data_IF_926409333329
#
_entry.id   IF_926409333329
#
_cell.length_a   1.000
_cell.length_b   1.000
_cell.length_c   1.000
_cell.angle_alpha   90.00
_cell.angle_beta   90.00
_cell.angle_gamma   90.00
#
_symmetry.space_group_name_H-M   'P 1'
#
loop_
_entity.id
_entity.type
_entity.pdbx_description
1 polymer ?
#
# COMPACT_ATOMS: atom_id res chain seq x y z
N UNK A 1 13.32 15.69 2.37
CA UNK A 1 12.40 15.51 3.23
C UNK A 1 11.03 15.94 2.32
N UNK A 2 10.18 15.15 2.02
CA UNK A 2 9.18 15.38 2.17
C UNK A 2 8.56 15.95 3.15
N UNK A 3 7.99 16.73 4.19
CA UNK A 3 7.29 17.04 5.05
C UNK A 3 6.11 16.18 5.61
N UNK A 4 5.47 15.71 6.32
CA UNK A 4 4.22 14.86 6.37
C UNK A 4 3.42 15.90 6.48
N UNK A 5 2.51 15.41 5.25
CA UNK A 5 1.39 16.53 5.42
C UNK A 5 0.80 16.55 6.34
N UNK A 6 0.03 17.51 6.95
CA UNK A 6 -0.75 18.23 8.21
C UNK A 6 -2.06 16.93 8.00
N UNK A 7 -2.39 16.42 8.63
CA UNK A 7 -3.58 15.54 8.86
C UNK A 7 -4.79 16.14 9.74
N UNK A 8 -5.21 16.36 8.85
CA UNK A 8 -7.14 17.25 9.66
C UNK A 8 -7.73 16.28 10.60
N UNK A 9 -8.44 15.16 9.55
CA UNK A 9 -9.06 14.82 10.04
C UNK A 9 -9.26 12.93 10.38
N UNK A 10 -9.72 11.90 10.90
CA UNK A 10 -9.57 10.97 10.52
C UNK A 10 -10.68 9.77 10.68
N UNK A 11 -11.18 8.91 9.62
CA UNK A 11 -12.46 8.54 9.59
C UNK A 11 -12.40 7.26 9.67
N UNK A 12 -12.93 5.90 10.38
CA UNK A 12 -12.89 4.63 10.55
C UNK A 12 -13.55 4.09 9.31
N UNK A 13 -12.20 3.24 8.77
CA UNK A 13 -12.07 2.32 7.40
C UNK A 13 -13.52 1.23 7.63
N UNK A 14 -14.13 1.12 6.73
CA UNK A 14 -15.14 0.16 6.98
C UNK A 14 -14.45 -1.40 6.66
N UNK A 15 -14.49 -2.68 7.54
CA UNK A 15 -13.83 -3.67 7.35
C UNK A 15 -13.15 -4.02 6.04
N UNK A 16 -12.06 -4.88 5.37
CA UNK A 16 -11.77 -5.66 4.46
C UNK A 16 -11.01 -4.43 3.36
N UNK A 17 -10.11 -3.62 3.78
CA UNK A 17 -9.29 -3.16 3.31
C UNK A 17 -7.61 -3.33 4.05
N UNK A 18 -6.87 -3.38 3.17
CA UNK A 18 -5.57 -3.78 3.69
C UNK A 18 -4.09 -2.89 2.87
N UNK A 19 -3.71 -2.68 3.50
CA UNK A 19 -1.77 -2.18 2.80
C UNK A 19 -1.41 -3.43 2.52
N UNK A 20 -0.72 -3.46 1.43
CA UNK A 20 0.34 -4.64 0.87
C UNK A 20 1.86 -4.42 0.97
N UNK A 21 2.23 -4.99 1.24
CA UNK A 21 3.94 -4.81 1.74
C UNK A 21 4.33 -6.42 1.08
N UNK A 22 5.79 -6.61 0.22
CA UNK A 22 6.00 -7.36 -0.22
C UNK A 22 6.95 -8.29 0.79
N UNK A 23 6.79 -9.46 0.92
CA UNK A 23 7.45 -10.59 1.78
C UNK A 23 8.57 -11.18 0.84
N UNK A 24 9.50 -11.52 1.25
CA UNK A 24 10.84 -11.49 0.61
C UNK A 24 11.29 -13.24 1.07
N UNK A 25 11.55 -14.44 0.20
CA UNK A 25 12.27 -15.38 1.07
C UNK A 25 13.27 -15.31 1.46
N UNK A 26 14.07 -16.42 1.81
CA UNK A 26 15.34 -16.66 2.31
C UNK A 26 16.50 -16.21 1.30
N UNK A 27 16.34 -16.41 0.14
CA UNK A 27 17.02 -15.83 -1.11
C UNK A 27 16.66 -14.62 -1.08
N UNK A 28 15.84 -13.38 -1.07
CA UNK A 28 15.09 -12.10 -1.39
C UNK A 28 14.97 -12.14 -2.22
N UNK A 29 13.97 -12.99 -2.48
CA UNK A 29 12.98 -13.07 -3.88
C UNK A 29 11.69 -12.45 -3.39
N UNK A 30 10.67 -12.00 -3.84
CA UNK A 30 9.21 -11.75 -3.56
C UNK A 30 8.71 -13.07 -3.26
N UNK A 31 7.83 -13.36 -2.43
CA UNK A 31 6.91 -14.69 -2.65
C UNK A 31 5.85 -14.61 -2.09
N UNK A 32 5.81 -13.63 -1.41
CA UNK A 32 4.23 -13.25 -0.87
C UNK A 32 3.78 -11.92 -0.85
N UNK A 33 2.54 -11.82 -0.50
CA UNK A 33 2.27 -10.20 0.22
C UNK A 33 1.31 -10.47 1.04
N UNK A 34 2.25 -9.37 1.98
CA UNK A 34 1.96 -9.46 3.39
C UNK A 34 0.64 -8.70 3.33
N UNK A 35 -0.52 -8.29 4.44
CA UNK A 35 -1.38 -7.26 4.79
C UNK A 35 -1.92 -6.44 6.14
N UNK A 36 -1.55 -5.62 5.97
CA UNK A 36 -1.80 -4.86 7.25
C UNK A 36 -3.35 -4.08 6.57
N UNK A 37 -3.79 -4.55 7.98
CA UNK A 37 -5.45 -4.02 7.88
C UNK A 37 -5.64 -2.28 8.01
N UNK A 38 -6.30 -2.02 7.17
CA UNK A 38 -6.86 -0.53 7.38
C UNK A 38 -7.65 -0.43 8.14
N UNK A 39 -7.37 0.58 9.30
CA UNK A 39 -8.20 0.66 10.32
C UNK A 39 -9.39 1.97 10.57
N UNK A 40 -8.21 3.02 9.85
CA UNK A 40 -9.03 4.46 9.18
C UNK A 40 -8.15 4.86 7.92
N UNK A 41 -9.19 6.19 7.28
CA UNK A 41 -8.37 6.43 6.64
C UNK A 41 -8.10 8.44 6.88
N UNK A 42 -7.21 8.90 6.35
CA UNK A 42 -6.71 10.18 7.54
C UNK A 42 -7.07 11.22 6.11
N UNK A 43 -7.27 11.78 5.99
CA UNK A 43 -7.59 13.19 5.04
C UNK A 43 -6.19 14.52 5.03
N UNK A 44 -4.91 14.71 4.60
CA UNK A 44 -4.45 15.76 5.07
C UNK A 44 -5.01 16.82 4.33
N UNK A 45 -4.03 18.12 4.35
CA UNK A 45 -4.13 19.17 4.36
C UNK A 45 -4.57 20.00 2.32
N UNK A 46 -4.05 18.84 1.92
CA UNK A 46 -4.27 19.00 0.27
C UNK A 46 -5.12 18.45 -0.09
N UNK A 47 -6.04 17.73 0.33
CA UNK A 47 -6.72 16.61 -0.14
C UNK A 47 -7.01 15.14 -0.05
N UNK A 48 -5.83 14.89 0.00
CA UNK A 48 -4.84 13.28 0.00
C UNK A 48 -5.53 12.39 1.07
N UNK A 49 -6.14 11.23 0.37
CA UNK A 49 -6.68 10.13 1.52
C UNK A 49 -5.73 9.23 1.91
N UNK A 50 -5.10 9.05 3.18
CA UNK A 50 -4.12 8.05 3.76
C UNK A 50 -4.70 6.84 4.56
N UNK A 51 -4.34 5.57 4.32
CA UNK A 51 -4.60 4.82 4.87
C UNK A 51 -3.84 4.83 6.31
N UNK A 52 -4.69 4.17 7.23
CA UNK A 52 -3.66 3.99 8.66
C UNK A 52 -4.17 2.97 8.95
N UNK A 53 -2.84 2.53 9.75
CA UNK A 53 -2.91 1.20 10.09
C UNK A 53 -3.06 1.11 11.29
N UNK A 54 -2.80 0.05 12.22
CA UNK A 54 -2.37 0.02 13.51
C UNK A 54 -1.27 0.53 14.25
N UNK A 55 -0.37 0.82 13.28
CA UNK A 55 1.52 1.20 13.74
C UNK A 55 1.37 2.85 13.53
N UNK A 56 0.68 2.71 12.39
CA UNK A 56 0.72 4.57 12.41
C UNK A 56 0.00 5.33 10.55
N UNK A 57 -0.12 6.51 10.39
CA UNK A 57 -0.77 7.18 9.39
C UNK A 57 0.16 6.93 8.28
N UNK A 58 0.36 6.10 7.33
CA UNK A 58 1.24 6.13 6.08
C UNK A 58 1.21 7.47 5.00
N UNK A 59 1.14 8.22 5.66
CA UNK A 59 1.39 9.85 4.70
C UNK A 59 2.42 10.08 4.56
N UNK A 60 3.65 9.41 4.39
CA UNK A 60 4.72 9.79 4.09
C UNK A 60 5.35 8.36 3.05
N UNK A 61 6.40 9.17 2.17
CA UNK A 61 7.24 8.35 1.35
C UNK A 61 6.72 7.50 0.27
N UNK A 62 6.49 6.52 -0.27
CA UNK A 62 5.79 5.73 -1.04
C UNK A 62 4.38 5.22 -1.39
N UNK A 63 3.55 5.77 -2.36
CA UNK A 63 2.45 5.15 -2.45
C UNK A 63 1.56 3.99 -2.30
N UNK A 64 1.28 3.78 -0.85
CA UNK A 64 0.65 2.32 -0.51
C UNK A 64 -0.12 1.68 -1.89
N UNK A 65 0.44 0.29 -1.50
CA UNK A 65 -0.65 -0.84 -2.44
C UNK A 65 -1.98 -0.65 -1.52
N UNK A 66 -3.27 -0.65 -1.81
CA UNK A 66 -4.44 -1.24 -0.94
C UNK A 66 -5.25 -1.77 -1.97
N UNK A 67 -5.55 -3.32 -0.97
CA UNK A 67 -6.55 -4.34 -1.22
C UNK A 67 -7.72 -3.57 -0.76
N UNK A 68 -8.78 -3.76 -1.50
CA UNK A 68 -10.29 -3.34 -1.67
C UNK A 68 -10.69 -4.83 -1.32
N UNK A 69 -12.05 -4.26 -0.38
CA UNK A 69 -13.24 -5.65 -0.18
C UNK A 69 -13.19 -6.15 -1.91
N UNK A 70 -13.68 -5.56 -2.93
CA UNK A 70 -14.16 -6.45 -4.00
C UNK A 70 -12.70 -7.05 -4.44
N UNK A 71 -11.74 -7.29 -4.06
CA UNK A 71 -10.30 -7.78 -4.21
C UNK A 71 -9.19 -7.34 -5.24
N UNK A 72 -10.11 -5.71 -5.55
CA UNK A 72 -8.84 -5.05 -6.20
C UNK A 72 -7.56 -4.55 -5.46
N UNK A 73 -6.27 -3.68 -6.03
CA UNK A 73 -5.29 -3.46 -5.59
C UNK A 73 -5.38 -1.88 -6.27
N UNK A 74 -5.57 -0.94 -5.56
CA UNK A 74 -5.29 0.39 -5.41
C UNK A 74 -3.88 0.92 -5.54
N UNK A 75 -3.26 2.12 -5.74
CA UNK A 75 -2.15 2.92 -5.11
C UNK A 75 -2.84 3.84 -5.91
N UNK A 76 -1.91 5.55 -5.51
CA UNK A 76 -2.56 6.80 -6.30
C UNK A 76 -1.67 6.63 -7.65
N UNK A 77 -0.92 6.10 -8.24
CA UNK A 77 -0.87 6.22 -9.66
C UNK A 77 -1.02 4.37 -10.33
N UNK A 78 -1.86 3.81 -9.90
CA UNK A 78 -1.53 2.38 -10.83
C UNK A 78 -3.05 1.81 -9.91
N UNK A 79 -3.80 0.71 -10.51
CA UNK A 79 -4.89 -0.33 -10.60
C UNK A 79 -4.31 -1.42 -11.11
N UNK A 80 -4.48 -2.60 -9.91
CA UNK A 80 -4.61 -3.76 -10.49
C UNK A 80 -5.93 -4.88 -10.53
N UNK A 81 -6.05 -6.14 -11.07
CA UNK A 81 -7.36 -6.08 -11.22
C UNK A 81 -6.93 -7.08 -9.80
N UNK A 82 -6.27 -7.36 -9.18
CA UNK A 82 -6.25 -8.39 -8.48
C UNK A 82 -5.25 -8.52 -7.56
N UNK A 83 -5.34 -8.88 -6.08
CA UNK A 83 -4.10 -9.43 -6.10
C UNK A 83 -2.65 -9.65 -6.33
N UNK A 84 -2.85 -11.27 -6.92
CA UNK A 84 -2.21 -11.85 -7.95
C UNK A 84 -1.71 -11.25 -8.37
N UNK A 85 -1.97 -9.99 -9.29
CA UNK A 85 -1.70 -9.10 -10.46
C UNK A 85 -0.37 -8.29 -9.73
N UNK A 86 -1.03 -7.66 -8.96
CA UNK A 86 -0.06 -6.69 -7.83
C UNK A 86 1.14 -7.45 -7.65
N UNK A 87 1.19 -8.74 -6.96
CA UNK A 87 2.58 -9.57 -6.88
C UNK A 87 3.10 -9.58 -7.51
N UNK A 88 3.03 -10.12 -9.38
CA UNK A 88 3.20 -10.65 -10.16
C UNK A 88 3.82 -8.99 -10.83
N UNK A 89 4.05 -8.00 -10.45
CA UNK A 89 4.08 -6.83 -11.00
C UNK A 89 5.30 -6.37 -10.10
N UNK A 90 5.10 -6.45 -8.89
CA UNK A 90 6.72 -6.61 -7.74
C UNK A 90 7.64 -7.78 -7.65
N UNK A 91 7.07 -8.98 -8.30
CA UNK A 91 8.19 -9.71 -8.40
C UNK A 91 9.04 -9.19 -10.00
N UNK A 92 8.46 -8.53 -11.09
CA UNK A 92 9.38 -8.07 -12.34
C UNK A 92 10.00 -6.83 -11.89
N UNK A 93 9.19 -6.04 -10.82
CA UNK A 93 10.21 -4.64 -10.84
C UNK A 93 11.57 -5.29 -10.45
N UNK A 94 11.33 -6.40 -9.17
CA UNK A 94 13.16 -6.89 -8.73
C UNK A 94 13.81 -7.57 -9.71
N UNK A 95 13.44 -7.91 -10.32
CA UNK A 95 14.04 -9.23 -11.63
C UNK A 95 14.62 -7.74 -12.66
N UNK A 96 14.08 -6.74 -12.98
CA UNK A 96 14.15 -5.86 -13.87
C UNK A 96 15.53 -4.93 -13.19
N UNK A 97 15.31 -4.83 -11.65
CA UNK A 97 16.83 -4.11 -11.06
C UNK A 97 18.01 -4.96 -10.85
N UNK A 98 17.58 -6.28 -11.08
CA UNK A 98 18.90 -6.99 -10.95
C UNK A 98 19.75 -7.84 -12.35
N UNK A 99 19.37 -6.54 -13.31
CA UNK A 99 19.66 -7.15 -14.90
C UNK A 99 19.96 -5.62 -15.16
N UNK A 100 20.31 -4.54 -14.31
CA UNK A 100 20.61 -3.02 -14.30
C UNK A 100 22.52 -2.73 -13.54
#
# INVERSE_FOLDING_TARGET
>A
MLNDDKILFVTPALPGFYVLSPCHDEAGAICEASREPVVAWALDEIGCTWPVTVREVLNHGKDPAILCPDGQVFNFDSEWDSLPDWLEEQKAKVRHAKLR
#
